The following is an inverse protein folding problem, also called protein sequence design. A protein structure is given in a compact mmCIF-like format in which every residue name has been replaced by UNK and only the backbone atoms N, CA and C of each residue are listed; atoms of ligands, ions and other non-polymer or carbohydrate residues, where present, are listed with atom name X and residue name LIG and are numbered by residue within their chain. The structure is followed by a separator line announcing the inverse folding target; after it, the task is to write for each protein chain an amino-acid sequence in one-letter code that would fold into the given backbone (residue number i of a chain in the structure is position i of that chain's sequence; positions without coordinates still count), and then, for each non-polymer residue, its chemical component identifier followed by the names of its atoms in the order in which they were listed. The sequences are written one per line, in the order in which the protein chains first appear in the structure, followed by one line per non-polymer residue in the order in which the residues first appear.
data_IF_759664262858
#
_entry.id   IF_759664262858
#
_cell.length_a   1.000
_cell.length_b   1.000
_cell.length_c   1.000
_cell.angle_alpha   90.00
_cell.angle_beta   90.00
_cell.angle_gamma   90.00
#
_symmetry.space_group_name_H-M   'P 1'
#
loop_
_entity.id
_entity.type
_entity.pdbx_description
1 polymer ?
#
# COMPACT_ATOMS: atom_id res chain seq x y z
N UNK A 1 -3.68 13.47 15.65
CA UNK A 1 -3.84 12.07 17.09
C UNK A 1 -2.32 11.37 16.38
N UNK A 2 -1.53 11.34 17.04
CA UNK A 2 -0.62 9.57 16.81
C UNK A 2 -1.02 9.16 17.36
N UNK A 3 -0.97 7.89 16.28
CA UNK A 3 -1.35 6.57 16.54
C UNK A 3 -0.59 6.07 17.12
N UNK A 4 -0.96 5.68 18.12
CA UNK A 4 0.34 4.56 19.18
C UNK A 4 0.14 3.52 18.58
N UNK A 5 1.53 2.99 17.90
CA UNK A 5 1.32 1.50 16.75
C UNK A 5 1.68 0.68 17.85
N UNK A 6 1.34 -0.59 17.92
CA UNK A 6 1.76 -1.77 19.35
C UNK A 6 3.42 -1.73 19.18
N UNK A 7 4.22 -1.99 19.72
CA UNK A 7 5.58 -2.23 19.61
C UNK A 7 5.66 -3.48 18.67
N UNK A 8 4.81 -4.69 18.59
CA UNK A 8 5.22 -5.79 17.75
C UNK A 8 4.33 -5.70 16.52
N UNK A 9 3.44 -4.36 16.16
CA UNK A 9 3.35 -3.97 15.10
C UNK A 9 4.30 -3.24 14.22
N UNK A 10 5.01 -2.23 15.18
CA UNK A 10 6.47 -1.54 14.77
C UNK A 10 6.96 -2.57 13.92
N UNK A 11 7.82 -3.24 14.54
CA UNK A 11 8.70 -4.60 14.48
C UNK A 11 8.18 -5.02 13.20
N UNK A 12 6.59 -5.14 13.13
CA UNK A 12 6.67 -6.22 11.88
C UNK A 12 6.25 -4.85 10.66
N UNK A 13 6.68 -3.70 10.69
CA UNK A 13 6.47 -2.98 9.75
C UNK A 13 7.81 -2.77 9.13
N UNK A 14 8.71 -2.46 10.13
CA UNK A 14 10.27 -2.39 10.08
C UNK A 14 10.49 -3.65 9.40
N UNK A 15 10.41 -4.62 9.51
CA UNK A 15 10.60 -5.85 8.38
C UNK A 15 10.20 -6.11 7.07
N UNK A 16 8.57 -5.29 6.86
CA UNK A 16 8.10 -5.20 5.52
C UNK A 16 9.03 -3.68 4.97
N UNK A 17 9.50 -3.27 5.52
CA UNK A 17 9.89 -1.99 4.98
C UNK A 17 11.47 -2.36 4.50
N UNK A 18 11.87 -2.86 5.30
CA UNK A 18 13.85 -3.89 4.95
C UNK A 18 13.39 -4.70 3.76
N UNK A 19 12.18 -5.74 3.81
CA UNK A 19 11.81 -6.10 2.65
C UNK A 19 11.85 -5.80 1.28
N UNK A 20 11.13 -4.25 1.57
CA UNK A 20 10.43 -3.75 0.39
C UNK A 20 12.01 -2.66 0.24
N UNK A 21 12.89 -2.74 0.69
CA UNK A 21 14.05 -1.81 0.34
C UNK A 21 15.37 -2.08 0.02
N UNK A 22 15.90 -3.22 1.09
CA UNK A 22 17.29 -3.59 1.02
C UNK A 22 17.77 -3.73 0.00
N UNK A 23 17.09 -3.92 -1.24
CA UNK A 23 18.50 -3.73 -2.69
C UNK A 23 17.96 -2.37 -3.42
N UNK A 24 17.43 -1.20 -2.66
CA UNK A 24 17.08 -0.06 -3.59
C UNK A 24 18.33 0.83 -2.73
N UNK A 25 18.71 1.52 -3.81
CA UNK A 25 19.71 2.65 -3.74
C UNK A 25 19.31 4.00 -3.98
N UNK A 26 18.18 4.02 -4.69
CA UNK A 26 17.60 5.38 -4.48
C UNK A 26 15.63 5.37 -4.38
N UNK A 27 15.09 6.43 -4.54
CA UNK A 27 13.80 6.88 -3.99
C UNK A 27 12.95 5.78 -5.29
N UNK A 28 13.42 6.19 -6.28
CA UNK A 28 12.72 5.36 -7.72
C UNK A 28 12.63 4.07 -7.19
N UNK A 29 14.37 3.65 -7.07
CA UNK A 29 13.93 1.70 -6.49
C UNK A 29 13.42 1.34 -5.63
N UNK A 30 13.44 2.63 -4.62
CA UNK A 30 12.56 2.31 -2.77
C UNK A 30 10.64 2.02 -3.46
N UNK A 31 9.90 2.76 -4.43
CA UNK A 31 9.03 2.90 -4.66
C UNK A 31 8.67 2.00 -5.79
N UNK A 32 9.40 1.31 -6.37
CA UNK A 32 9.49 0.31 -7.29
C UNK A 32 9.46 -0.95 -6.53
N UNK A 33 10.42 -1.01 -5.50
CA UNK A 33 10.41 -2.30 -4.71
C UNK A 33 9.07 -2.72 -3.76
N UNK A 34 8.09 -1.29 -3.19
CA UNK A 34 7.06 -2.04 -2.53
C UNK A 34 6.07 -1.55 -3.71
N UNK A 35 6.37 -1.24 -4.88
CA UNK A 35 4.85 -1.65 -5.87
C UNK A 35 5.12 -3.18 -6.26
N UNK A 36 6.41 -4.01 -6.35
CA UNK A 36 6.61 -5.46 -6.28
C UNK A 36 5.83 -6.11 -4.99
N UNK A 37 6.38 -5.68 -3.84
CA UNK A 37 5.82 -6.18 -2.86
C UNK A 37 4.23 -6.33 -2.46
N UNK A 38 3.87 -4.85 -2.65
CA UNK A 38 2.68 -4.73 -2.52
C UNK A 38 1.93 -5.57 -3.18
N UNK A 39 1.76 -6.03 -4.50
CA UNK A 39 1.51 -6.64 -5.72
C UNK A 39 1.61 -8.30 -5.59
N UNK A 40 2.40 -8.78 -4.66
CA UNK A 40 2.89 -9.82 -4.35
C UNK A 40 1.87 -10.63 -2.99
N UNK A 41 1.34 -9.49 -2.33
CA UNK A 41 0.96 -9.59 -1.16
C UNK A 41 -0.52 -9.47 -1.12
N UNK A 42 -1.07 -8.54 -2.12
CA UNK A 42 -2.78 -7.85 -2.19
C UNK A 42 -3.58 -8.84 -3.14
N UNK A 43 -2.92 -9.45 -3.73
CA UNK A 43 -3.44 -10.45 -5.06
C UNK A 43 -4.74 -10.02 -5.79
N UNK A 44 -5.01 -8.91 -6.52
CA UNK A 44 -5.52 -8.73 -6.80
C UNK A 44 -6.44 -9.05 -8.22
N UNK A 45 -7.47 -9.07 -8.31
CA UNK A 45 -8.59 -8.67 -7.87
C UNK A 45 -9.53 -8.95 -6.37
N UNK A 46 -9.60 -7.93 -5.52
CA UNK A 46 -9.70 -8.35 -4.53
C UNK A 46 -10.89 -7.04 -4.13
N UNK A 47 -11.70 -7.89 -2.96
CA UNK A 47 -12.31 -6.88 -2.36
C UNK A 47 -11.91 -5.45 -1.63
N UNK A 48 -12.38 -4.17 -1.85
CA UNK A 48 -11.82 -3.03 -0.81
C UNK A 48 -13.36 -2.17 -0.62
N UNK A 49 -12.63 -1.44 0.63
CA UNK A 49 -13.63 -0.28 0.55
C UNK A 49 -12.86 0.84 0.53
N UNK A 50 -13.16 2.55 0.15
CA UNK A 50 -12.85 3.34 0.09
C UNK A 50 -13.75 4.77 0.88
N UNK A 51 -13.16 4.98 1.64
CA UNK A 51 -13.73 5.81 2.72
C UNK A 51 -15.23 4.65 3.49
N UNK A 52 -16.75 5.19 2.94
CA UNK A 52 -17.69 4.46 2.76
C UNK A 52 -17.98 3.37 2.05
N UNK A 53 -17.28 3.61 0.65
CA UNK A 53 -18.00 3.15 -0.52
C UNK A 53 -17.30 1.41 -0.53
N UNK A 54 -17.68 0.27 -0.91
CA UNK A 54 -17.41 -0.90 -1.42
C UNK A 54 -17.34 -0.45 -3.25
N UNK A 55 -15.62 -1.29 -3.24
CA UNK A 55 -14.93 -1.26 -4.19
C UNK A 55 -14.51 -2.48 -4.71
N UNK A 56 -13.98 -2.73 -5.76
CA UNK A 56 -13.09 -3.57 -6.16
C UNK A 56 -11.51 -3.37 -6.37
N UNK A 57 -10.51 -3.43 -6.00
CA UNK A 57 -9.22 -3.22 -6.35
C UNK A 57 -8.72 -4.28 -7.89
N UNK A 58 -8.65 -3.01 -8.50
CA UNK A 58 -8.41 -4.39 -9.83
C UNK A 58 -6.77 -4.26 -9.84
N UNK A 59 -6.21 -3.94 -9.77
CA UNK A 59 -4.35 -3.42 -9.94
C UNK A 59 -3.91 -2.94 -8.81
N UNK A 60 -2.89 -3.01 -8.28
CA UNK A 60 -1.90 -1.90 -7.64
C UNK A 60 -0.60 -1.67 -8.99
N UNK A 61 -0.83 -0.31 -8.84
CA UNK A 61 0.24 0.76 -9.90
C UNK A 61 1.07 1.43 -9.18
N UNK A 62 2.03 2.24 -9.89
CA UNK A 62 2.57 3.52 -9.62
C UNK A 62 1.54 4.67 -10.39
N UNK A 63 2.01 5.88 -9.54
CA UNK A 63 1.57 6.58 -10.53
C UNK A 63 2.20 7.12 -11.56
N UNK A 64 1.84 8.23 -12.29
CA UNK A 64 2.52 8.60 -13.88
C UNK A 64 3.89 9.57 -13.41
N UNK A 65 4.44 9.88 -12.29
CA UNK A 65 5.30 10.25 -11.82
C UNK A 65 6.41 9.50 -11.06
N UNK A 66 5.92 7.97 -11.08
CA UNK A 66 6.82 6.99 -10.21
C UNK A 66 6.83 7.16 -8.25
N UNK A 67 6.27 8.26 -8.39
CA UNK A 67 6.96 8.83 -6.90
C UNK A 67 5.41 8.64 -5.50
N UNK A 68 4.59 7.51 -6.07
CA UNK A 68 3.57 6.74 -4.95
C UNK A 68 2.84 6.27 -5.98
N UNK A 69 2.50 5.55 -4.95
CA UNK A 69 1.58 3.72 -5.29
C UNK A 69 0.03 3.71 -4.84
N UNK A 70 -0.45 3.73 -5.61
CA UNK A 70 -2.05 3.72 -6.71
C UNK A 70 -2.90 2.32 -6.33
N UNK A 71 -3.66 2.42 -6.31
CA UNK A 71 -4.62 1.36 -6.18
C UNK A 71 -5.69 1.79 -8.05
N UNK A 72 -5.78 0.98 -8.67
CA UNK A 72 -7.10 0.98 -9.92
C UNK A 72 -8.05 0.05 -9.15
N UNK A 73 -9.34 1.26 -8.92
CA UNK A 73 -10.25 0.13 -8.55
C UNK A 73 -11.04 0.91 -9.13
N UNK A 74 -12.37 -0.39 -9.11
CA UNK A 74 -13.70 -0.31 -9.97
C UNK A 74 -14.53 0.22 -8.96
N UNK A 75 -15.38 1.52 -8.79
CA UNK A 75 -16.39 1.58 -8.03
C UNK A 75 -17.91 1.89 -8.52
N UNK A 76 -18.17 1.11 -8.63
CA UNK A 76 -19.58 0.70 -9.12
C UNK A 76 -20.01 0.44 -11.21
N UNK A 77 -19.63 1.66 -11.57
CA UNK A 77 -19.59 1.43 -13.11
C UNK A 77 -18.10 2.39 -13.72
N UNK A 78 -17.86 2.78 -12.69
CA UNK A 78 -16.59 3.43 -12.73
C UNK A 78 -15.07 2.93 -12.75
N UNK A 79 -14.12 3.40 -13.24
CA UNK A 79 -12.77 2.92 -13.07
C UNK A 79 -12.03 4.26 -12.29
N UNK A 80 -11.77 3.88 -11.25
CA UNK A 80 -10.60 5.51 -10.63
C UNK A 80 -9.44 5.10 -10.13
N UNK A 81 -8.50 6.25 -10.41
CA UNK A 81 -7.11 5.54 -10.02
C UNK A 81 -6.81 6.18 -8.20
N UNK A 82 -6.96 5.79 -7.19
CA UNK A 82 -6.61 6.55 -5.46
C UNK A 82 -5.34 5.89 -5.11
N UNK A 83 -4.68 6.89 -4.09
CA UNK A 83 -3.85 6.68 -3.52
C UNK A 83 -4.10 5.32 -2.45
N UNK A 84 -2.93 4.06 -2.92
CA UNK A 84 -3.24 2.91 -1.81
C UNK A 84 -3.52 3.23 -0.19
N UNK A 85 -2.87 4.36 0.15
CA UNK A 85 -3.25 4.74 1.52
C UNK A 85 -4.55 5.00 1.58
N UNK A 86 -5.12 5.12 0.56
CA UNK A 86 -7.06 5.43 1.12
C UNK A 86 -7.82 3.86 0.65
N UNK A 87 -6.98 2.88 0.66
CA UNK A 87 -7.67 1.80 0.23
C UNK A 87 -7.42 1.17 1.65
N UNK A 88 -9.49 0.29 1.92
CA UNK A 88 -9.17 -0.11 3.51
C UNK A 88 -9.41 -1.71 2.50
N UNK A 89 -8.45 -2.92 3.07
CA UNK A 89 -8.67 -4.42 2.27
C UNK A 89 -9.16 -4.97 3.45
N UNK A 90 -10.60 -6.27 2.83
CA UNK A 90 -10.96 -6.99 4.06
C UNK A 90 -10.19 -7.99 3.90
N UNK A 91 -9.31 -8.41 3.31
CA UNK A 91 -8.03 -9.09 4.49
C UNK A 91 -6.78 -8.39 5.26
N UNK A 92 -6.84 -8.51 6.37
CA UNK A 92 -6.05 -8.39 7.38
C UNK A 92 -4.71 -8.13 7.35
N UNK A 93 -4.40 -9.32 6.39
CA UNK A 93 -3.20 -9.94 6.41
C UNK A 93 -2.25 -8.61 5.00
N UNK A 94 -3.02 -9.02 3.86
CA UNK A 94 -2.78 -7.90 3.00
C UNK A 94 -2.69 -6.42 3.35
N UNK A 95 -3.93 -6.46 4.26
CA UNK A 95 -3.57 -4.41 4.94
C UNK A 95 -2.41 -4.20 5.35
N UNK A 96 -2.06 -5.18 6.42
CA UNK A 96 -0.68 -4.89 6.82
C UNK A 96 0.31 -4.26 6.05
N UNK A 97 0.62 -4.72 4.88
CA UNK A 97 1.65 -4.30 3.87
C UNK A 97 1.11 -2.96 3.44
N UNK A 98 -0.20 -2.15 3.17
CA UNK A 98 -0.55 -1.10 3.35
C UNK A 98 -0.20 -0.65 4.25
N UNK A 99 -0.49 -0.90 5.57
CA UNK A 99 -0.40 -0.19 7.07
C UNK A 99 1.14 0.34 7.29
N UNK A 100 2.27 -0.88 6.64
CA UNK A 100 3.83 -0.90 6.62
C UNK A 100 3.94 0.52 5.69
N UNK A 101 3.54 0.53 4.55
CA UNK A 101 3.48 1.69 3.41
C UNK A 101 3.37 2.89 3.95
N UNK A 102 2.02 2.86 4.44
CA UNK A 102 1.44 4.31 5.39
C UNK A 102 2.62 4.72 6.53
N UNK A 103 3.19 3.58 6.90
CA UNK A 103 4.14 4.16 8.18
C UNK A 103 5.19 4.64 7.38
N UNK A 104 6.32 4.24 6.69
CA UNK A 104 6.94 4.63 6.06
C UNK A 104 7.23 5.99 5.43
N UNK A 105 5.84 5.96 4.86
CA UNK A 105 5.77 6.94 4.06
C UNK A 105 5.70 8.52 4.98
N UNK A 106 4.94 8.33 6.50
CA UNK A 106 4.85 9.15 7.26
C UNK A 106 6.27 9.37 8.04
N UNK A 107 7.35 8.25 8.02
CA UNK A 107 8.58 8.68 8.96
C UNK A 107 9.39 8.84 8.39
N UNK A 108 9.70 9.22 7.20
CA UNK A 108 10.49 9.10 5.81
C UNK A 108 11.13 8.30 5.54
N UNK A 109 11.35 8.18 4.35
CA UNK A 109 12.14 7.51 3.43
C UNK A 109 14.38 8.11 4.08
#
# INVERSE_FOLDING_TARGET
MKSIIAPREKKRYEQIIEEATMDCHDEDEQISGWACLLDDWIHTPCNCTIGKEMAVLEKVDTDDTGNAIIGVIKLNKTKLRVLIQDIVLDNPEAMTYINAYRYWCKNGS
#
